data_IF_384918803719
#
_entry.id   IF_384918803719
#
_cell.length_a   1.000
_cell.length_b   1.000
_cell.length_c   1.000
_cell.angle_alpha   90.00
_cell.angle_beta   90.00
_cell.angle_gamma   90.00
#
_symmetry.space_group_name_H-M   'P 1'
#
loop_
_entity.id
_entity.type
_entity.pdbx_description
1 polymer ?
#
# COMPACT_ATOMS: atom_id res chain seq x y z
N UNK A 1 20.24 19.75 3.09
CA UNK A 1 18.43 20.63 2.92
C UNK A 1 17.04 19.88 2.72
N UNK A 2 17.78 18.24 2.35
CA UNK A 2 16.19 17.54 2.44
C UNK A 2 15.48 17.05 3.77
N UNK A 3 16.49 17.03 4.39
CA UNK A 3 16.03 16.91 5.81
C UNK A 3 15.35 18.15 6.43
N UNK A 4 15.50 19.22 5.81
CA UNK A 4 14.37 20.32 6.87
C UNK A 4 12.88 20.51 5.84
N UNK A 5 13.25 19.92 4.58
CA UNK A 5 11.52 19.95 4.02
C UNK A 5 10.81 18.77 4.72
N UNK A 6 11.13 17.72 4.73
CA UNK A 6 10.74 17.12 4.95
C UNK A 6 9.98 17.35 6.57
N UNK A 7 10.73 17.60 7.44
CA UNK A 7 10.59 18.11 8.79
C UNK A 7 9.23 19.11 8.55
N UNK A 8 9.06 19.92 7.33
CA UNK A 8 8.61 21.32 7.28
C UNK A 8 7.11 21.17 6.52
N UNK A 9 7.18 20.11 6.00
CA UNK A 9 6.07 19.27 5.46
C UNK A 9 5.35 18.46 6.36
N UNK A 10 5.43 17.80 7.48
CA UNK A 10 5.48 17.19 8.41
C UNK A 10 4.37 18.27 9.36
N UNK A 11 5.14 19.43 10.13
CA UNK A 11 4.69 20.65 10.52
C UNK A 11 3.55 21.49 10.30
N UNK A 12 3.54 21.60 8.73
CA UNK A 12 2.44 21.77 7.43
C UNK A 12 1.23 21.16 7.92
N UNK A 13 1.36 19.31 7.75
CA UNK A 13 -0.04 18.86 8.06
C UNK A 13 -0.52 18.67 9.77
N UNK A 14 0.61 18.57 10.07
CA UNK A 14 0.24 19.15 11.97
C UNK A 14 -0.46 20.56 12.12
N UNK A 15 -0.15 21.59 11.66
CA UNK A 15 -0.88 22.67 11.63
C UNK A 15 -1.69 22.30 11.11
N UNK A 16 -2.25 22.00 9.86
CA UNK A 16 -3.58 21.95 9.12
C UNK A 16 -4.65 21.05 9.74
N UNK A 17 -4.55 19.63 10.45
CA UNK A 17 -4.82 18.86 11.84
C UNK A 17 -5.71 19.97 12.64
N UNK A 18 -4.90 21.07 13.05
CA UNK A 18 -5.43 21.62 14.15
C UNK A 18 -6.28 22.47 13.92
N UNK A 19 -5.93 22.83 12.78
CA UNK A 19 -7.01 24.05 12.10
C UNK A 19 -8.53 23.39 11.54
N UNK A 20 -8.85 22.43 11.49
CA UNK A 20 -9.64 21.49 10.75
C UNK A 20 -10.17 21.04 12.17
N UNK A 21 -9.81 21.14 13.60
CA UNK A 21 -10.40 20.63 14.69
C UNK A 21 -10.24 19.00 14.43
N UNK A 22 -9.40 18.27 13.49
CA UNK A 22 -9.42 17.26 13.77
C UNK A 22 -8.19 16.80 14.54
N UNK A 23 -8.91 16.52 15.78
CA UNK A 23 -8.17 15.76 16.97
C UNK A 23 -7.72 14.24 17.01
N UNK A 24 -6.43 14.12 17.23
CA UNK A 24 -6.35 12.72 17.69
C UNK A 24 -7.19 11.61 18.29
N UNK A 25 -7.98 10.41 17.61
CA UNK A 25 -8.62 9.55 17.90
C UNK A 25 -8.01 8.20 18.43
N UNK A 26 -9.17 7.63 19.05
CA UNK A 26 -8.46 5.94 19.42
C UNK A 26 -8.37 5.70 17.88
N UNK A 27 -9.02 5.60 17.07
CA UNK A 27 -8.89 5.25 15.82
C UNK A 27 -7.52 5.32 14.89
N UNK A 28 -7.01 6.44 15.43
CA UNK A 28 -5.71 6.41 14.83
C UNK A 28 -4.87 5.70 15.00
N UNK A 29 -4.55 4.71 16.19
CA UNK A 29 -4.25 3.88 16.13
C UNK A 29 -4.43 2.70 15.24
N UNK A 30 -5.58 2.41 14.35
CA UNK A 30 -5.57 1.68 13.39
C UNK A 30 -4.92 2.12 11.97
N UNK A 31 -3.79 2.68 11.87
CA UNK A 31 -2.97 3.53 11.34
C UNK A 31 -2.05 2.57 11.29
N UNK A 32 -1.17 1.94 12.21
CA UNK A 32 -0.49 1.03 12.55
C UNK A 32 -0.65 0.03 12.16
N UNK A 33 -1.84 -1.10 12.48
CA UNK A 33 -2.37 -1.94 11.31
C UNK A 33 -2.39 -1.63 10.28
N UNK A 34 -2.70 -0.93 8.99
CA UNK A 34 -2.10 -0.69 8.08
C UNK A 34 -1.27 -0.67 7.58
N UNK A 35 -0.23 0.10 8.04
CA UNK A 35 1.56 0.08 8.25
C UNK A 35 1.83 -1.03 8.19
N UNK A 36 1.14 -2.21 8.74
CA UNK A 36 2.11 -3.60 9.03
C UNK A 36 1.31 -4.43 7.72
N UNK A 37 0.30 -4.08 7.41
CA UNK A 37 -0.32 -4.52 6.17
C UNK A 37 0.71 -4.00 5.07
N UNK A 38 0.66 -2.66 5.08
CA UNK A 38 1.84 -1.91 3.34
C UNK A 38 3.22 -3.05 3.55
N UNK A 39 3.60 -2.86 4.59
CA UNK A 39 5.07 -3.69 4.44
C UNK A 39 4.58 -5.10 4.34
N UNK A 40 4.08 -5.56 4.79
CA UNK A 40 4.06 -6.87 4.62
C UNK A 40 3.85 -7.28 2.51
N UNK A 41 2.61 -5.93 1.85
CA UNK A 41 2.91 -6.24 0.53
C UNK A 41 4.57 -5.67 0.05
N UNK A 42 4.70 -4.51 0.49
CA UNK A 42 6.17 -4.00 -0.01
C UNK A 42 7.36 -4.98 -0.04
N UNK A 43 7.55 -5.92 0.90
CA UNK A 43 8.67 -6.74 1.53
C UNK A 43 8.17 -8.30 0.22
N UNK A 44 6.80 -8.44 -0.02
CA UNK A 44 6.79 -9.71 -1.12
C UNK A 44 7.30 -9.18 -2.71
N UNK A 45 6.51 -7.52 -2.70
CA UNK A 45 7.03 -7.33 -4.46
C UNK A 45 8.56 -7.17 -4.23
N UNK A 46 8.91 -6.75 -2.72
CA UNK A 46 10.47 -6.00 -3.21
C UNK A 46 11.35 -7.48 -3.53
N UNK A 47 10.93 -8.15 -2.72
CA UNK A 47 12.04 -9.78 -3.05
C UNK A 47 11.64 -10.57 -4.70
N UNK A 48 9.90 -10.35 -5.03
CA UNK A 48 9.83 -10.63 -6.20
C UNK A 48 10.42 -9.99 -7.25
N UNK A 49 10.44 -8.22 -6.99
CA UNK A 49 11.61 -7.86 -7.71
C UNK A 49 13.10 -7.59 -7.92
N UNK A 50 13.32 -7.81 -6.98
CA UNK A 50 14.74 -8.14 -6.87
C UNK A 50 15.33 -8.99 -7.38
N UNK A 51 14.51 -10.95 -7.47
CA UNK A 51 14.69 -11.76 -7.86
C UNK A 51 14.76 -12.06 -9.73
N UNK A 52 14.02 -10.96 -10.04
CA UNK A 52 13.62 -10.99 -11.45
C UNK A 52 15.06 -9.82 -11.96
N UNK A 53 14.94 -8.46 -11.35
CA UNK A 53 16.06 -8.24 -11.54
C UNK A 53 17.65 -8.39 -11.88
N UNK A 54 18.21 -9.52 -11.21
CA UNK A 54 19.73 -10.30 -11.36
C UNK A 54 19.23 -10.71 -13.12
N UNK A 55 17.97 -11.19 -13.48
CA UNK A 55 17.81 -11.71 -15.00
C UNK A 55 17.69 -10.38 -16.33
N UNK A 56 17.00 -10.01 -15.79
CA UNK A 56 16.25 -8.77 -16.36
C UNK A 56 16.32 -7.45 -15.62
N UNK A 57 17.28 -6.66 -16.06
CA UNK A 57 17.66 -5.13 -15.96
C UNK A 57 16.55 -4.38 -15.95
N UNK A 58 16.19 -4.69 -17.49
CA UNK A 58 14.68 -3.69 -17.48
C UNK A 58 13.22 -4.08 -16.10
N UNK A 59 13.73 -4.99 -15.39
CA UNK A 59 12.50 -5.30 -14.89
C UNK A 59 12.29 -3.71 -13.91
N UNK A 60 13.26 -2.99 -13.08
CA UNK A 60 12.65 -1.65 -12.30
C UNK A 60 12.42 -0.27 -13.25
N UNK A 61 12.28 -0.33 -14.92
CA UNK A 61 11.33 0.20 -15.83
C UNK A 61 9.92 -0.28 -15.76
N UNK A 62 9.47 -1.50 -15.49
CA UNK A 62 8.50 -2.23 -15.53
C UNK A 62 7.85 -1.86 -14.19
N UNK A 63 8.34 -1.94 -13.38
CA UNK A 63 8.02 -2.22 -11.88
C UNK A 63 7.28 -0.62 -11.95
N UNK A 64 8.52 0.17 -12.19
CA UNK A 64 8.08 1.71 -11.90
C UNK A 64 7.21 2.46 -12.76
N UNK A 65 6.62 1.82 -14.27
CA UNK A 65 5.49 1.83 -14.92
C UNK A 65 4.42 1.07 -14.62
N UNK A 66 4.36 -0.18 -13.89
CA UNK A 66 3.45 -0.63 -13.47
C UNK A 66 2.72 0.11 -11.79
N UNK A 67 3.65 0.49 -10.90
CA UNK A 67 3.49 1.12 -9.85
C UNK A 67 2.55 2.70 -10.17
N UNK A 68 3.10 3.27 -11.08
CA UNK A 68 2.65 4.59 -11.85
C UNK A 68 1.25 4.13 -11.73
N UNK A 69 0.76 2.89 -13.06
CA UNK A 69 -0.67 2.74 -13.06
C UNK A 69 -1.51 2.84 -11.80
N UNK A 70 -0.72 1.82 -11.41
CA UNK A 70 -1.25 1.33 -9.84
C UNK A 70 -1.88 2.40 -9.15
N UNK A 71 -1.24 3.65 -9.15
CA UNK A 71 -1.35 4.52 -8.00
C UNK A 71 -2.36 5.34 -9.11
N UNK A 72 -2.67 5.23 -10.09
CA UNK A 72 -3.68 6.60 -10.77
C UNK A 72 -4.95 5.17 -10.29
N UNK A 73 -4.99 3.75 -10.87
CA UNK A 73 -6.38 3.51 -10.63
C UNK A 73 -6.30 3.14 -9.08
N UNK A 74 -5.56 3.78 -7.64
CA UNK A 74 -6.44 3.54 -6.80
C UNK A 74 -6.54 5.11 -6.34
N UNK A 75 -8.14 4.86 -5.67
CA UNK A 75 -8.09 6.32 -5.43
C UNK A 75 -7.99 7.27 -4.49
N UNK A 76 -6.36 7.61 -4.62
CA UNK A 76 -6.01 8.55 -3.85
C UNK A 76 -6.09 10.30 -3.66
N UNK A 77 -6.08 10.70 -4.74
CA UNK A 77 -6.51 11.68 -5.39
C UNK A 77 -8.13 11.89 -5.44
N UNK A 78 -8.73 11.32 -6.41
CA UNK A 78 -9.94 11.37 -6.31
C UNK A 78 -11.10 10.58 -5.36
N UNK A 79 -12.14 10.79 -5.85
CA UNK A 79 -13.35 10.21 -4.69
C UNK A 79 -14.44 8.88 -5.58
N UNK A 80 -14.26 7.85 -4.77
CA UNK A 80 -14.95 6.74 -5.43
C UNK A 80 -16.49 7.17 -5.94
N UNK A 81 -16.84 7.75 -4.74
CA UNK A 81 -18.82 8.39 -5.36
C UNK A 81 -18.77 8.96 -6.87
N UNK A 82 -17.41 9.30 -7.34
CA UNK A 82 -17.18 9.69 -8.91
C UNK A 82 -18.37 8.61 -10.19
N UNK A 83 -17.67 7.54 -9.48
CA UNK A 83 -17.45 6.27 -10.34
C UNK A 83 -18.97 5.30 -9.99
N UNK A 84 -19.32 4.69 -11.27
CA UNK A 84 -20.56 3.59 -10.95
C UNK A 84 -20.05 2.52 -9.74
N UNK A 85 -21.21 1.92 -9.31
CA UNK A 85 -21.19 1.10 -8.20
C UNK A 85 -20.47 -0.50 -9.08
N UNK A 86 -20.45 -0.95 -9.95
CA UNK A 86 -19.70 -2.00 -10.66
C UNK A 86 -18.10 -1.58 -10.68
N UNK A 87 -17.78 -0.39 -10.99
CA UNK A 87 -16.53 0.20 -11.13
C UNK A 87 -15.84 0.35 -9.22
N UNK A 88 -16.25 0.73 -8.89
CA UNK A 88 -16.07 0.90 -7.09
C UNK A 88 -16.13 -1.12 -6.60
N UNK A 89 -17.62 -1.66 -6.79
CA UNK A 89 -16.59 -3.07 -6.51
C UNK A 89 -15.55 -3.71 -6.91
N UNK A 90 -15.15 -3.39 -8.68
CA UNK A 90 -13.43 -3.78 -9.37
C UNK A 90 -12.37 -3.25 -8.49
N UNK A 91 -12.77 -2.08 -7.81
CA UNK A 91 -11.51 -1.59 -7.14
C UNK A 91 -11.46 -2.18 -6.10
N UNK A 92 -12.50 -2.62 -5.16
CA UNK A 92 -12.41 -3.24 -3.98
C UNK A 92 -11.15 -4.55 -4.12
N UNK A 93 -11.38 -4.93 -5.18
CA UNK A 93 -10.09 -6.20 -5.69
C UNK A 93 -8.59 -5.72 -5.30
N UNK A 94 -8.42 -4.01 -5.74
CA UNK A 94 -6.91 -3.54 -5.59
C UNK A 94 -6.15 -3.43 -4.18
N UNK A 95 -5.00 -4.38 -3.90
CA UNK A 95 -4.59 -4.57 -2.70
C UNK A 95 -4.17 -3.57 -1.92
N UNK A 96 -3.71 -2.37 -2.95
CA UNK A 96 -3.22 -0.94 -2.41
C UNK A 96 -4.46 -0.22 -2.18
N UNK A 97 -5.88 -0.25 -2.45
CA UNK A 97 -7.00 0.40 -1.96
C UNK A 97 -7.21 0.59 -0.83
N UNK A 98 -7.26 -0.88 -0.03
CA UNK A 98 -7.21 -1.20 1.42
C UNK A 98 -6.52 -0.06 2.10
N UNK A 99 -5.52 -0.19 2.15
CA UNK A 99 -5.01 0.98 3.73
C UNK A 99 -5.10 2.43 2.91
N UNK A 100 -5.63 2.66 1.82
CA UNK A 100 -5.71 4.14 1.32
C UNK A 100 -7.00 4.17 1.85
N UNK A 101 -7.90 3.76 1.51
CA UNK A 101 -8.98 4.09 2.49
C UNK A 101 -9.65 3.77 3.66
N UNK A 102 -8.70 2.87 4.24
CA UNK A 102 -8.75 2.60 5.97
C UNK A 102 -8.00 3.61 6.57
N UNK A 103 -6.99 4.16 6.00
CA UNK A 103 -6.31 5.96 6.54
C UNK A 103 -7.17 7.06 6.07
N UNK A 104 -7.93 7.05 4.84
CA UNK A 104 -9.08 8.22 4.81
C UNK A 104 -10.16 7.76 5.80
N UNK A 105 -10.90 6.83 6.16
CA UNK A 105 -11.64 6.91 6.92
C UNK A 105 -11.03 6.44 8.22
N UNK A 106 -10.23 6.26 8.71
CA UNK A 106 -9.58 6.38 10.12
C UNK A 106 -9.10 7.82 10.65
N UNK A 107 -8.97 8.88 9.77
CA UNK A 107 -8.40 9.96 9.66
C UNK A 107 -9.50 11.02 9.77
N UNK A 108 -10.47 10.94 8.79
CA UNK A 108 -11.75 11.84 8.59
C UNK A 108 -13.14 10.95 9.19
N UNK A 109 -13.37 9.62 9.12
CA UNK A 109 -14.64 9.43 9.12
C UNK A 109 -14.79 8.59 10.92
N UNK A 110 -13.78 8.83 11.43
CA UNK A 110 -13.85 7.76 12.93
C UNK A 110 -14.37 6.32 12.56
N UNK A 111 -14.38 5.68 11.49
CA UNK A 111 -14.48 3.91 11.33
C UNK A 111 -13.80 3.21 11.89
N UNK A 112 -13.64 2.29 12.57
CA UNK A 112 -13.07 1.00 12.85
C UNK A 112 -12.81 -0.12 11.16
N UNK A 113 -11.72 -0.37 11.50
CA UNK A 113 -11.42 -2.01 10.20
C UNK A 113 -12.06 -3.05 10.45
N UNK A 114 -12.88 -3.49 11.40
CA UNK A 114 -13.91 -4.68 11.23
C UNK A 114 -15.56 -4.01 10.62
N UNK A 115 -15.46 -2.72 10.34
CA UNK A 115 -16.76 -2.51 9.53
C UNK A 115 -16.92 -2.59 8.43
N UNK A 116 -15.86 -2.60 8.03
CA UNK A 116 -15.59 -3.33 6.59
C UNK A 116 -16.23 -4.83 6.47
N UNK A 117 -16.04 -5.34 7.05
CA UNK A 117 -16.50 -6.80 7.41
C UNK A 117 -15.07 -7.60 7.08
N UNK A 118 -15.66 -9.16 8.34
CA UNK A 118 -13.98 -9.92 8.28
C UNK A 118 -14.07 -10.90 6.64
N UNK A 119 -14.96 -10.67 6.06
CA UNK A 119 -14.58 -10.92 4.66
C UNK A 119 -13.62 -10.49 3.85
N UNK A 120 -13.70 -9.19 3.79
CA UNK A 120 -12.83 -8.29 3.06
C UNK A 120 -11.55 -7.85 3.54
N UNK A 121 -11.39 -8.35 5.36
CA UNK A 121 -10.25 -8.13 5.91
C UNK A 121 -9.61 -9.32 5.87
N UNK A 122 -10.48 -10.24 5.84
CA UNK A 122 -9.38 -11.99 5.74
C UNK A 122 -8.69 -11.75 4.18
N UNK A 123 -9.34 -11.37 3.61
CA UNK A 123 -9.22 -10.98 1.40
C UNK A 123 -7.72 -10.53 1.26
N UNK A 124 -7.67 -9.25 2.16
CA UNK A 124 -6.73 -8.35 2.06
C UNK A 124 -5.12 -8.51 2.74
N UNK A 125 -5.57 -9.87 3.78
CA UNK A 125 -4.40 -10.29 4.29
C UNK A 125 -4.16 -11.29 4.02
N UNK A 126 -4.73 -11.93 3.50
CA UNK A 126 -4.27 -13.58 2.48
C UNK A 126 -3.34 -13.04 1.08
N UNK A 127 -3.88 -11.95 0.65
CA UNK A 127 -3.36 -11.51 -0.53
C UNK A 127 -1.81 -10.77 0.15
N UNK A 128 -2.23 -10.15 0.51
CA UNK A 128 -0.64 -9.68 1.40
C UNK A 128 0.35 -10.80 1.49
N UNK A 129 -0.09 -11.87 2.69
CA UNK A 129 0.51 -13.38 2.85
C UNK A 129 1.11 -13.60 1.12
N UNK A 130 0.20 -13.95 0.29
CA UNK A 130 0.28 -14.39 -0.99
C UNK A 130 1.44 -13.77 -1.42
N UNK A 131 1.61 -12.18 -1.52
CA UNK A 131 2.77 -12.02 -2.17
C UNK A 131 4.18 -11.96 -1.74
N UNK A 132 3.71 -12.25 -0.23
CA UNK A 132 5.11 -12.16 0.81
C UNK A 132 5.44 -13.83 0.24
N UNK A 133 4.99 -14.76 0.57
CA UNK A 133 5.64 -16.02 -0.08
C UNK A 133 5.63 -16.33 -1.28
N UNK A 134 4.97 -15.45 -2.40
CA UNK A 134 5.66 -15.91 -3.70
C UNK A 134 6.80 -15.32 -3.85
N UNK A 135 6.91 -13.65 -3.25
CA UNK A 135 8.42 -13.07 -3.71
C UNK A 135 9.57 -13.77 -2.83
N UNK A 136 9.26 -14.41 -1.59
CA UNK A 136 10.22 -14.92 -1.15
C UNK A 136 10.39 -16.39 -1.61
N UNK A 137 9.69 -17.27 -2.39
CA UNK A 137 9.97 -18.30 -2.56
C UNK A 137 10.66 -18.16 -4.33
N UNK A 138 10.06 -17.26 -4.80
CA UNK A 138 10.71 -16.88 -6.28
C UNK A 138 12.52 -16.33 -5.92
N UNK A 139 12.33 -15.55 -4.92
CA UNK A 139 13.93 -14.89 -4.81
C UNK A 139 14.53 -16.24 -4.10
N UNK A 140 14.55 -17.14 -3.70
CA UNK A 140 14.77 -18.64 -2.80
C UNK A 140 15.06 -19.21 -3.73
N UNK A 141 14.46 -19.44 -5.06
CA UNK A 141 14.48 -20.42 -6.12
C UNK A 141 15.80 -19.49 -6.91
N UNK A 142 15.60 -18.71 -7.26
CA UNK A 142 16.33 -18.23 -8.22
C UNK A 142 17.84 -17.53 -7.31
N UNK A 143 17.84 -17.15 -6.19
CA UNK A 143 18.75 -17.29 -5.52
C UNK A 143 20.31 -18.03 -5.76
N UNK A 144 19.86 -19.48 -5.82
CA UNK A 144 20.92 -20.69 -6.69
C UNK A 144 21.32 -20.16 -7.69
N UNK A 145 21.39 -19.65 -8.93
CA UNK A 145 21.26 -19.39 -9.88
C UNK A 145 21.99 -17.39 -10.46
N UNK A 146 21.73 -17.48 -8.97
CA UNK A 146 22.49 -16.01 -9.29
C UNK A 146 24.00 -16.00 -10.10
N UNK A 147 24.86 -17.08 -8.81
CA UNK A 147 26.00 -17.46 -9.06
C UNK A 147 26.90 -17.66 -10.77
N UNK A 148 26.20 -18.09 -11.79
CA UNK A 148 26.37 -18.54 -12.85
C UNK A 148 25.89 -17.33 -13.77
N UNK A 149 25.58 -15.97 -12.90
CA UNK A 149 24.81 -14.90 -13.95
C UNK A 149 25.63 -13.39 -13.80
N UNK A 150 26.65 -13.67 -12.27
CA UNK A 150 27.22 -12.73 -11.88
C UNK A 150 28.73 -13.12 -12.09
#
# INVERSE_FOLDING_TARGET
>A
PIKSSAASDVYKRQILFIVYGQMPSVYWLQLVYYIVYMLLVCIGISYFTASLFVFFRDVVQIVSIVLQIVFWITPIVWQMSIFDEKVQWALNFNPLFYPVRGYRDALMSGKCFWEYGFGWNLYYWLIALAFCLIGMSCFKKLKQHFADVL
#
